data_IF_379874296362
#
_entry.id   IF_379874296362
#
_cell.length_a   1.000
_cell.length_b   1.000
_cell.length_c   1.000
_cell.angle_alpha   90.00
_cell.angle_beta   90.00
_cell.angle_gamma   90.00
#
_symmetry.space_group_name_H-M   'P 1'
#
loop_
_entity.id
_entity.type
_entity.pdbx_description
1 polymer ?
#
# COMPACT_ATOMS: atom_id res chain seq x y z
N UNK A 1 17.35 -42.61 -0.19
CA UNK A 1 17.14 -43.49 -0.16
C UNK A 1 18.27 -44.31 -1.24
N UNK A 2 18.49 -45.46 -1.09
CA UNK A 2 18.62 -46.15 -2.15
C UNK A 2 17.89 -47.40 -2.98
N UNK A 3 18.27 -47.24 -4.24
CA UNK A 3 17.11 -48.07 -5.49
C UNK A 3 17.42 -49.28 -5.42
N UNK A 4 17.12 -50.41 -6.44
CA UNK A 4 17.29 -51.39 -6.01
C UNK A 4 18.40 -51.79 -6.70
N UNK A 5 19.63 -50.93 -7.78
CA UNK A 5 21.10 -50.63 -7.90
C UNK A 5 21.74 -50.33 -7.07
N UNK A 6 21.38 -50.17 -5.63
CA UNK A 6 21.98 -49.54 -4.75
C UNK A 6 22.69 -48.00 -4.96
N UNK A 7 21.93 -47.08 -5.55
CA UNK A 7 22.44 -45.91 -5.98
C UNK A 7 21.58 -45.02 -5.19
N UNK A 8 22.34 -43.87 -4.61
CA UNK A 8 21.73 -42.67 -3.71
C UNK A 8 20.72 -41.90 -4.67
N UNK A 9 19.30 -42.49 -4.60
CA UNK A 9 18.11 -41.64 -4.98
C UNK A 9 17.95 -40.49 -3.98
N UNK A 10 17.74 -39.36 -4.44
CA UNK A 10 17.46 -37.98 -3.84
C UNK A 10 15.84 -38.22 -3.95
N UNK A 11 14.56 -37.94 -2.86
CA UNK A 11 13.54 -38.19 -3.17
C UNK A 11 13.31 -36.90 -2.34
N UNK A 12 12.55 -36.02 -4.13
CA UNK A 12 12.43 -34.68 -3.68
C UNK A 12 11.27 -34.08 -1.95
N UNK A 13 11.88 -33.51 -1.60
CA UNK A 13 10.71 -33.21 -0.62
C UNK A 13 9.04 -32.78 -0.89
N UNK A 14 8.52 -32.21 0.10
CA UNK A 14 7.13 -31.70 -0.35
C UNK A 14 7.24 -30.18 -0.99
N UNK A 15 8.07 -29.96 -0.56
CA UNK A 15 8.45 -28.02 -0.45
C UNK A 15 9.46 -28.18 -2.21
N UNK A 16 9.18 -27.47 -2.92
CA UNK A 16 10.33 -26.48 -3.93
C UNK A 16 10.65 -25.25 -3.23
N UNK A 17 11.76 -25.00 -4.33
CA UNK A 17 12.93 -24.38 -3.84
C UNK A 17 13.04 -23.89 -2.49
N UNK A 18 13.25 -25.11 -1.22
CA UNK A 18 13.26 -25.01 -0.19
C UNK A 18 14.69 -26.21 -0.34
N UNK A 19 16.13 -25.71 0.84
CA UNK A 19 16.73 -26.54 1.35
C UNK A 19 16.73 -26.40 2.52
N UNK A 20 16.70 -27.86 3.48
CA UNK A 20 16.45 -27.77 4.74
C UNK A 20 17.34 -28.60 5.39
N UNK A 21 18.42 -28.43 6.57
CA UNK A 21 18.70 -29.00 7.82
C UNK A 21 17.96 -29.38 9.07
N UNK A 22 18.35 -30.35 9.69
CA UNK A 22 18.10 -30.28 11.42
C UNK A 22 19.72 -30.10 12.07
N UNK A 23 19.35 -29.08 13.06
CA UNK A 23 20.00 -28.34 13.79
C UNK A 23 19.80 -28.70 15.26
N UNK A 24 21.29 -28.60 16.09
CA UNK A 24 20.34 -28.25 17.30
C UNK A 24 21.01 -26.90 17.88
N UNK A 25 20.69 -25.81 18.30
CA UNK A 25 21.02 -24.90 18.61
C UNK A 25 21.46 -24.71 20.61
N UNK A 26 22.13 -24.88 20.61
CA UNK A 26 22.67 -25.32 22.32
C UNK A 26 22.13 -23.63 23.11
N UNK A 27 22.73 -22.54 22.34
CA UNK A 27 22.01 -21.19 22.95
C UNK A 27 20.44 -21.35 23.47
N UNK A 28 19.57 -21.99 22.74
CA UNK A 28 18.31 -22.04 22.62
C UNK A 28 17.87 -23.06 23.27
N UNK A 29 18.65 -24.24 23.60
CA UNK A 29 18.41 -25.56 24.25
C UNK A 29 17.30 -26.22 23.68
N UNK A 30 17.23 -26.03 22.03
CA UNK A 30 16.13 -26.79 21.05
C UNK A 30 16.52 -27.11 19.59
N UNK A 31 15.68 -27.91 19.00
CA UNK A 31 16.47 -28.47 17.78
C UNK A 31 16.02 -27.27 16.52
N UNK A 32 16.53 -27.39 15.79
CA UNK A 32 15.68 -25.93 14.52
C UNK A 32 16.12 -27.06 13.15
N UNK A 33 14.58 -26.85 12.09
CA UNK A 33 15.09 -27.56 11.07
C UNK A 33 15.55 -25.97 10.17
N UNK A 34 16.76 -25.83 9.67
CA UNK A 34 17.35 -24.34 9.15
C UNK A 34 17.24 -24.76 7.62
N UNK A 35 16.57 -23.64 7.28
CA UNK A 35 15.95 -23.46 5.78
C UNK A 35 16.71 -22.86 5.24
N UNK A 36 17.33 -22.86 3.95
CA UNK A 36 17.74 -21.65 2.98
C UNK A 36 16.25 -21.56 1.76
N UNK A 37 15.12 -20.92 1.90
CA UNK A 37 14.04 -20.68 1.03
C UNK A 37 14.93 -19.77 -0.51
N UNK A 38 15.15 -20.22 -1.69
CA UNK A 38 15.53 -19.63 -2.53
C UNK A 38 14.14 -18.94 -3.80
N UNK A 39 13.13 -19.07 -3.35
CA UNK A 39 11.81 -18.77 -4.08
C UNK A 39 10.45 -18.47 -3.06
N UNK A 40 10.66 -17.56 -2.20
CA UNK A 40 9.28 -17.06 -1.64
C UNK A 40 8.26 -16.78 -2.28
N UNK A 41 8.06 -16.55 -3.55
CA UNK A 41 7.10 -16.55 -4.51
C UNK A 41 6.41 -17.91 -4.85
N UNK A 42 7.30 -18.79 -5.32
CA UNK A 42 6.52 -19.97 -5.50
C UNK A 42 6.15 -20.81 -4.01
N UNK A 43 7.38 -20.56 -3.09
CA UNK A 43 6.76 -21.57 -1.63
C UNK A 43 6.68 -20.08 -0.38
N UNK A 44 5.89 -19.60 -0.35
CA UNK A 44 5.41 -18.58 0.83
C UNK A 44 5.89 -19.12 2.08
N UNK A 45 6.28 -18.12 2.92
CA UNK A 45 6.75 -18.33 4.35
C UNK A 45 6.16 -19.51 5.20
N UNK A 46 4.72 -19.03 5.15
CA UNK A 46 3.43 -20.13 5.95
C UNK A 46 3.07 -21.00 5.64
N UNK A 47 3.79 -21.83 4.07
CA UNK A 47 3.50 -22.94 3.79
C UNK A 47 4.31 -23.41 4.36
N UNK A 48 5.85 -23.16 4.25
CA UNK A 48 7.04 -23.64 4.76
C UNK A 48 6.86 -23.71 6.08
N UNK A 49 6.66 -23.02 7.09
CA UNK A 49 6.44 -22.91 8.30
C UNK A 49 5.32 -24.52 8.55
N UNK A 50 4.21 -24.49 8.22
CA UNK A 50 2.47 -24.90 8.13
C UNK A 50 3.25 -26.43 7.74
N UNK A 51 4.55 -26.52 7.08
CA UNK A 51 4.59 -27.97 6.52
C UNK A 51 5.57 -28.12 7.53
N UNK A 52 6.17 -27.76 8.33
CA UNK A 52 7.23 -27.84 8.97
C UNK A 52 6.37 -28.46 10.49
N UNK A 53 5.10 -28.12 10.85
CA UNK A 53 4.05 -28.37 11.77
C UNK A 53 3.93 -29.57 11.44
N UNK A 54 3.40 -29.73 10.52
CA UNK A 54 2.29 -31.19 9.70
C UNK A 54 3.58 -32.34 10.22
N UNK A 55 4.72 -32.06 9.76
CA UNK A 55 5.86 -33.13 9.65
C UNK A 55 6.42 -33.81 11.32
N UNK A 56 6.61 -32.23 12.27
CA UNK A 56 6.48 -32.58 13.57
C UNK A 56 5.94 -33.45 14.72
N UNK A 57 4.49 -33.35 13.96
CA UNK A 57 3.43 -33.68 14.30
C UNK A 57 3.42 -34.52 14.48
N UNK A 58 3.74 -35.34 13.01
CA UNK A 58 3.60 -36.67 12.70
C UNK A 58 4.59 -37.50 13.57
N UNK A 59 5.45 -37.28 13.96
CA UNK A 59 6.54 -38.04 15.00
C UNK A 59 6.14 -37.20 16.67
N UNK A 60 5.19 -36.31 16.78
CA UNK A 60 4.80 -36.44 17.95
C UNK A 60 5.64 -35.13 18.85
N UNK A 61 6.27 -34.06 17.80
CA UNK A 61 6.97 -32.94 18.23
C UNK A 61 6.14 -31.78 18.10
N UNK A 62 6.44 -30.82 18.57
CA UNK A 62 5.71 -29.40 18.85
C UNK A 62 6.85 -28.24 18.13
N UNK A 63 6.55 -27.49 17.13
CA UNK A 63 7.53 -26.68 16.64
C UNK A 63 6.92 -25.38 17.45
N UNK A 64 7.85 -24.90 18.24
CA UNK A 64 7.59 -23.80 19.16
C UNK A 64 8.27 -22.75 19.01
N UNK A 65 7.84 -22.18 17.60
CA UNK A 65 8.54 -20.69 16.93
C UNK A 65 9.10 -20.92 15.75
N UNK A 66 9.27 -19.74 15.24
CA UNK A 66 10.99 -19.46 13.93
C UNK A 66 12.19 -18.32 14.19
N UNK A 67 12.59 -18.39 13.54
CA UNK A 67 13.43 -16.94 13.40
C UNK A 67 13.69 -17.05 12.27
N UNK A 68 13.96 -15.35 11.73
CA UNK A 68 14.54 -15.30 10.54
C UNK A 68 15.90 -14.92 10.45
N UNK A 69 16.98 -15.11 10.24
CA UNK A 69 18.92 -15.11 10.12
C UNK A 69 18.28 -13.92 8.92
N UNK A 70 18.62 -12.63 9.29
CA UNK A 70 19.11 -11.48 8.15
C UNK A 70 18.46 -10.81 8.02
N UNK A 71 18.30 -10.42 6.75
CA UNK A 71 16.98 -9.47 6.75
C UNK A 71 15.94 -10.46 5.29
N UNK A 72 14.61 -9.43 5.26
CA UNK A 72 13.76 -10.38 4.99
C UNK A 72 12.51 -9.37 3.77
N UNK A 73 12.85 -9.53 3.04
CA UNK A 73 11.82 -8.67 1.96
C UNK A 73 10.21 -8.63 2.73
N UNK A 74 9.24 -7.09 2.40
CA UNK A 74 7.93 -7.32 2.97
C UNK A 74 7.00 -8.15 2.67
N UNK A 75 7.02 -8.21 1.42
CA UNK A 75 5.97 -9.02 0.81
C UNK A 75 5.84 -10.27 1.54
N UNK A 76 7.09 -11.25 1.47
CA UNK A 76 6.65 -12.51 2.17
C UNK A 76 6.11 -12.45 3.87
N UNK A 77 6.31 -11.61 4.72
CA UNK A 77 5.51 -11.25 5.51
C UNK A 77 3.99 -10.83 5.59
N UNK A 78 3.86 -9.78 4.50
CA UNK A 78 2.60 -9.38 4.18
C UNK A 78 1.57 -10.86 3.81
N UNK A 79 2.16 -11.16 2.82
CA UNK A 79 0.99 -12.80 2.51
C UNK A 79 1.04 -13.71 3.45
N UNK A 80 1.79 -14.28 4.58
CA UNK A 80 1.50 -15.00 5.53
C UNK A 80 0.92 -14.09 6.17
N UNK A 81 0.69 -13.10 6.58
CA UNK A 81 -0.32 -12.16 7.59
C UNK A 81 -1.50 -12.28 7.05
N UNK A 82 -1.82 -12.23 5.54
CA UNK A 82 -3.24 -12.39 4.79
C UNK A 82 -3.36 -13.48 5.24
N UNK A 83 -2.82 -14.46 4.72
CA UNK A 83 -3.07 -15.95 5.11
C UNK A 83 -3.73 -16.67 6.77
N UNK A 84 -2.67 -15.90 7.47
CA UNK A 84 -3.48 -16.45 8.93
C UNK A 84 -4.65 -15.09 9.52
N UNK A 85 -4.45 -14.24 8.42
CA UNK A 85 -6.29 -13.17 9.18
C UNK A 85 -7.13 -14.12 8.08
N UNK A 86 -7.07 -14.38 7.34
CA UNK A 86 -7.81 -15.39 6.55
C UNK A 86 -8.56 -16.47 7.00
N UNK A 87 -7.59 -17.22 7.83
CA UNK A 87 -7.86 -18.32 8.37
C UNK A 87 -8.72 -18.10 9.64
N UNK A 88 -8.29 -17.17 10.39
CA UNK A 88 -9.03 -16.26 11.37
C UNK A 88 -10.62 -15.59 11.21
N UNK A 89 -10.63 -16.44 10.21
CA UNK A 89 -12.30 -15.69 9.50
C UNK A 89 -12.41 -13.91 9.06
N UNK A 90 -10.89 -13.02 9.07
CA UNK A 90 -10.86 -11.46 8.90
C UNK A 90 -10.85 -11.74 7.45
N UNK A 91 -11.01 -10.24 6.98
CA UNK A 91 -10.14 -9.45 6.04
C UNK A 91 -8.42 -10.03 5.71
N UNK A 92 -8.65 -9.59 4.20
CA UNK A 92 -6.88 -9.47 3.88
C UNK A 92 -6.43 -8.62 3.89
N UNK A 93 -7.06 -7.67 3.85
CA UNK A 93 -7.76 -5.99 3.64
C UNK A 93 -6.84 -5.30 4.71
N UNK A 94 -6.02 -5.64 5.78
CA UNK A 94 -6.03 -4.59 7.54
C UNK A 94 -4.72 -3.84 6.50
N UNK A 95 -4.57 -2.97 7.57
CA UNK A 95 -2.95 -2.33 7.19
C UNK A 95 -1.34 -3.11 7.42
N UNK A 96 -0.81 -2.83 6.71
CA UNK A 96 0.30 -3.49 6.47
C UNK A 96 0.94 -3.74 7.43
N UNK A 97 1.29 -2.76 8.91
CA UNK A 97 1.53 -3.15 10.07
C UNK A 97 0.97 -4.42 11.12
N UNK A 98 -0.42 -4.35 10.69
CA UNK A 98 -1.53 -5.34 11.21
C UNK A 98 -0.56 -6.76 10.76
N UNK A 99 -1.04 -6.55 9.58
CA UNK A 99 -0.70 -7.70 8.17
C UNK A 99 0.53 -8.45 9.03
N UNK A 100 1.97 -7.03 8.98
CA UNK A 100 3.59 -7.69 9.51
C UNK A 100 3.40 -8.32 10.92
N UNK A 101 2.39 -7.87 11.89
CA UNK A 101 2.56 -8.13 13.05
C UNK A 101 1.99 -9.70 13.19
N UNK A 102 1.09 -9.89 12.19
CA UNK A 102 0.22 -10.92 12.43
C UNK A 102 0.96 -12.20 12.23
N UNK A 103 1.50 -12.04 10.98
CA UNK A 103 2.89 -13.10 10.83
C UNK A 103 3.73 -12.95 11.48
N UNK A 104 4.79 -11.90 12.27
CA UNK A 104 5.21 -12.30 13.53
C UNK A 104 5.09 -13.08 14.64
N UNK A 105 3.50 -13.11 14.96
CA UNK A 105 3.18 -13.67 15.98
C UNK A 105 2.76 -14.78 15.68
N UNK A 106 2.20 -15.15 14.36
CA UNK A 106 2.08 -16.93 14.26
C UNK A 106 2.88 -17.52 13.57
N UNK A 107 3.91 -17.21 13.20
CA UNK A 107 5.04 -18.12 12.54
C UNK A 107 6.13 -17.73 13.88
N UNK A 108 5.80 -17.37 15.05
CA UNK A 108 6.71 -16.86 15.89
C UNK A 108 8.06 -16.78 15.80
N UNK A 109 8.06 -15.45 14.87
CA UNK A 109 9.13 -14.70 14.36
C UNK A 109 10.43 -14.31 15.50
N UNK A 110 9.53 -13.92 16.66
CA UNK A 110 10.10 -13.50 17.77
C UNK A 110 10.68 -14.30 19.07
N UNK A 111 10.41 -16.05 18.59
CA UNK A 111 10.34 -17.09 19.40
C UNK A 111 11.89 -17.10 20.28
N UNK A 112 12.66 -16.65 19.66
CA UNK A 112 13.96 -16.91 20.50
C UNK A 112 15.26 -15.79 20.00
N UNK A 113 14.65 -14.74 19.40
CA UNK A 113 15.20 -13.27 19.33
C UNK A 113 14.56 -12.33 19.04
N UNK A 114 14.46 -11.31 19.65
CA UNK A 114 13.15 -10.23 18.88
C UNK A 114 13.30 -9.79 17.71
N UNK A 115 12.23 -9.32 16.64
CA UNK A 115 12.07 -9.38 15.73
C UNK A 115 11.94 -8.28 15.77
N UNK A 116 13.06 -6.66 15.63
CA UNK A 116 13.37 -5.81 15.15
C UNK A 116 12.83 -5.11 13.11
N UNK A 117 11.30 -4.75 13.03
CA UNK A 117 10.87 -4.69 11.90
C UNK A 117 11.75 -3.44 11.27
N UNK A 118 12.09 -2.76 12.01
CA UNK A 118 12.76 -1.38 11.31
C UNK A 118 14.29 -1.99 11.01
N UNK A 119 14.87 -3.03 11.56
CA UNK A 119 16.06 -2.91 11.20
C UNK A 119 15.98 -4.99 10.47
N UNK A 120 15.13 -5.67 10.44
CA UNK A 120 14.58 -7.20 9.79
C UNK A 120 14.31 -6.92 8.53
N UNK A 121 13.52 -5.56 8.32
CA UNK A 121 12.36 -5.68 6.80
C UNK A 121 13.28 -4.94 6.11
N UNK A 122 13.71 -5.55 4.91
CA UNK A 122 14.78 -4.37 3.92
C UNK A 122 13.72 -3.61 3.36
N UNK A 123 12.86 -3.20 2.81
CA UNK A 123 11.91 -1.91 3.05
C UNK A 123 12.21 -0.81 3.70
N UNK A 124 12.03 -1.67 5.01
CA UNK A 124 11.68 -0.97 6.26
C UNK A 124 13.27 0.07 6.22
N UNK A 125 13.93 -1.17 6.82
CA UNK A 125 15.79 -0.48 6.57
C UNK A 125 15.87 0.39 5.87
N UNK A 126 15.49 0.77 4.79
CA UNK A 126 16.09 2.10 3.25
C UNK A 126 14.76 3.00 2.89
N UNK A 127 13.76 2.57 3.75
CA UNK A 127 12.74 3.67 3.63
C UNK A 127 13.21 5.10 3.45
N UNK A 128 12.39 5.59 2.84
CA UNK A 128 12.91 7.05 2.25
C UNK A 128 11.82 8.36 3.42
N UNK A 129 12.72 9.06 3.62
CA UNK A 129 11.78 10.25 4.36
C UNK A 129 10.92 10.48 3.90
N UNK A 130 9.69 10.33 4.49
CA UNK A 130 8.10 10.95 4.49
C UNK A 130 8.00 12.15 4.87
N UNK A 131 8.58 13.02 5.24
CA UNK A 131 8.46 13.78 6.07
C UNK A 131 7.31 15.25 6.32
N UNK A 132 5.97 14.75 4.99
CA UNK A 132 4.89 15.38 5.35
C UNK A 132 3.95 14.01 5.72
N UNK A 133 4.07 12.99 5.69
CA UNK A 133 3.62 11.95 6.03
C UNK A 133 3.71 11.09 7.67
N UNK A 134 5.18 11.58 7.86
CA UNK A 134 5.25 11.26 9.08
C UNK A 134 5.18 11.99 9.94
N UNK A 135 4.15 13.78 10.01
CA UNK A 135 3.89 14.69 10.90
C UNK A 135 2.53 13.83 11.86
N UNK A 136 2.61 14.13 13.08
CA UNK A 136 1.30 14.11 13.72
C UNK A 136 0.35 14.82 13.12
N UNK A 137 -0.97 14.50 12.65
CA UNK A 137 -2.36 15.13 12.15
C UNK A 137 -2.07 16.68 12.63
N UNK A 138 -2.12 17.05 14.13
CA UNK A 138 -1.72 18.40 14.40
C UNK A 138 -0.82 19.17 13.41
N UNK A 139 0.30 18.72 13.31
CA UNK A 139 1.62 19.13 12.75
C UNK A 139 1.57 18.86 10.94
N UNK A 140 0.81 18.25 10.61
CA UNK A 140 0.56 18.45 9.24
C UNK A 140 -0.35 19.68 8.68
N UNK A 141 -1.71 19.63 9.84
CA UNK A 141 -2.54 20.77 9.81
C UNK A 141 -2.21 22.04 9.84
N UNK A 142 -0.88 22.17 10.95
CA UNK A 142 -0.17 23.39 11.29
C UNK A 142 0.66 23.90 10.26
N UNK A 143 1.56 22.75 9.60
CA UNK A 143 2.29 23.43 8.51
C UNK A 143 1.46 23.35 7.04
N UNK A 144 0.48 23.27 7.09
CA UNK A 144 -0.75 23.45 5.97
C UNK A 144 -0.74 25.00 6.07
N UNK A 145 -0.96 25.44 6.96
CA UNK A 145 -1.62 26.49 7.84
C UNK A 145 -0.81 27.52 7.61
N UNK A 146 0.51 27.61 7.71
CA UNK A 146 2.21 28.13 7.30
C UNK A 146 2.21 29.26 6.34
N UNK A 147 3.20 29.89 5.99
CA UNK A 147 3.31 30.58 5.44
C UNK A 147 4.27 30.01 4.21
N UNK A 148 5.22 28.53 4.22
CA UNK A 148 5.72 27.90 3.85
C UNK A 148 4.98 27.72 2.15
N UNK A 149 5.46 27.62 0.93
CA UNK A 149 5.02 27.35 -0.08
C UNK A 149 4.92 25.90 -0.16
N UNK A 150 5.12 25.09 0.88
CA UNK A 150 4.57 23.63 0.03
C UNK A 150 4.88 22.74 1.80
N UNK A 151 3.79 21.63 2.47
CA UNK A 151 2.74 21.40 1.56
C UNK A 151 1.88 22.07 1.05
N UNK A 152 1.10 22.00 -0.13
CA UNK A 152 -0.12 22.74 -0.75
C UNK A 152 -0.95 21.85 -1.14
N UNK A 153 -1.95 22.74 -2.19
CA UNK A 153 -3.58 22.02 -2.02
C UNK A 153 -3.49 20.70 -3.09
N UNK A 154 -2.39 20.21 -3.61
CA UNK A 154 -1.65 18.94 -4.00
C UNK A 154 -1.77 17.93 -3.57
N UNK A 155 -0.75 18.14 -1.93
CA UNK A 155 -0.21 17.63 -0.85
C UNK A 155 -1.65 16.79 -0.08
N UNK A 156 -2.66 17.93 0.11
CA UNK A 156 -3.93 17.82 1.15
C UNK A 156 -5.28 17.49 0.06
N UNK A 157 -5.10 17.52 -0.93
CA UNK A 157 -6.11 16.21 -2.12
C UNK A 157 -5.23 14.70 -2.00
N UNK A 158 -4.05 14.58 -2.03
CA UNK A 158 -3.80 12.91 -1.90
C UNK A 158 -3.92 12.43 -0.69
N UNK A 159 -4.40 14.04 0.35
CA UNK A 159 -4.43 13.03 2.01
C UNK A 159 -5.89 12.81 1.88
N UNK A 160 -6.44 13.74 0.96
CA UNK A 160 -8.05 13.01 1.57
C UNK A 160 -8.34 12.03 0.87
N UNK A 161 -7.52 11.52 -0.31
CA UNK A 161 -8.23 10.68 -1.27
C UNK A 161 -7.67 9.07 -0.42
N UNK A 162 -6.37 9.69 0.23
CA UNK A 162 -5.81 8.58 1.67
C UNK A 162 -6.65 8.42 2.45
N UNK A 163 -7.42 9.32 2.85
CA UNK A 163 -8.19 9.11 3.99
C UNK A 163 -9.75 8.75 3.68
N UNK A 164 -9.97 8.63 2.61
CA UNK A 164 -11.41 8.04 1.78
C UNK A 164 -11.01 6.85 1.17
N UNK A 165 -9.69 6.23 0.95
CA UNK A 165 -9.40 4.78 0.62
C UNK A 165 -9.42 3.82 1.87
N UNK A 166 -8.61 4.32 2.76
CA UNK A 166 -8.68 4.27 4.53
C UNK A 166 -10.23 3.73 4.88
N UNK A 167 -11.18 4.74 4.71
CA UNK A 167 -12.34 4.39 5.70
C UNK A 167 -13.27 3.83 4.34
N UNK A 168 -12.96 3.30 2.91
CA UNK A 168 -13.76 2.28 2.58
C UNK A 168 -12.88 0.91 2.81
N UNK A 169 -11.59 0.93 2.89
CA UNK A 169 -10.56 -0.60 3.46
C UNK A 169 -11.35 -0.97 4.96
N UNK A 170 -11.87 0.35 6.21
CA UNK A 170 -12.21 -0.18 7.73
C UNK A 170 -13.89 -0.40 6.94
N UNK A 171 -14.61 -0.19 6.59
CA UNK A 171 -16.18 -0.51 6.39
C UNK A 171 -15.80 -2.07 6.05
N UNK A 172 -15.33 -2.25 4.85
CA UNK A 172 -15.04 -3.55 4.38
C UNK A 172 -14.78 -4.66 5.41
N UNK A 173 -13.46 -4.17 5.93
CA UNK A 173 -12.97 -4.69 7.08
C UNK A 173 -13.92 -4.92 8.41
N UNK A 174 -14.56 -4.30 8.98
CA UNK A 174 -15.98 -4.10 9.42
C UNK A 174 -16.97 -5.16 9.09
N UNK A 175 -17.12 -5.31 7.67
CA UNK A 175 -17.60 -6.53 7.46
C UNK A 175 -18.04 -7.86 7.45
N UNK A 176 -16.33 -7.52 6.91
CA UNK A 176 -15.57 -9.53 6.54
C UNK A 176 -15.66 -9.68 8.35
N UNK A 177 -16.49 -11.34 8.14
CA UNK A 177 -16.58 -12.22 9.24
C UNK A 177 -17.69 -11.72 10.24
N UNK A 178 -18.36 -10.58 9.33
CA UNK A 178 -20.00 -10.45 10.07
C UNK A 178 -21.09 -11.61 10.10
N UNK A 179 -21.81 -11.52 10.74
CA UNK A 179 -23.33 -12.55 10.23
C UNK A 179 -24.05 -11.44 9.11
N UNK A 180 -24.84 -11.91 8.31
CA UNK A 180 -25.47 -11.89 7.54
C UNK A 180 -24.65 -11.00 6.02
N UNK A 181 -23.27 -10.96 6.29
CA UNK A 181 -22.48 -10.54 5.31
C UNK A 181 -21.75 -11.81 4.66
N UNK A 182 -22.04 -12.61 4.56
CA UNK A 182 -21.30 -14.38 3.98
C UNK A 182 -21.24 -14.29 2.60
N UNK A 183 -22.26 -13.55 1.97
CA UNK A 183 -22.18 -13.64 0.28
C UNK A 183 -21.16 -12.14 -0.17
N UNK A 184 -21.35 -11.53 0.72
CA UNK A 184 -20.04 -10.15 -0.18
C UNK A 184 -18.89 -10.47 0.71
N UNK A 185 -18.55 -11.44 1.35
CA UNK A 185 -17.38 -11.48 2.33
C UNK A 185 -16.11 -11.38 1.52
N UNK A 186 -16.03 -12.30 0.25
CA UNK A 186 -14.77 -12.78 -0.73
C UNK A 186 -14.94 -11.13 -1.58
N UNK A 187 -15.93 -10.67 -1.77
CA UNK A 187 -15.22 -9.27 -2.92
C UNK A 187 -14.89 -8.50 -2.09
N UNK A 188 -15.84 -8.01 -0.46
CA UNK A 188 -14.79 -6.93 0.08
C UNK A 188 -13.86 -7.09 1.00
N UNK A 189 -13.25 -8.37 1.13
CA UNK A 189 -12.11 -8.53 1.52
C UNK A 189 -10.84 -8.33 0.19
N UNK A 190 -11.20 -8.73 -1.27
CA UNK A 190 -10.69 -8.21 -2.35
C UNK A 190 -10.78 -6.52 -2.54
N UNK A 191 -11.77 -6.00 -2.01
CA UNK A 191 -11.90 -4.60 -1.78
C UNK A 191 -11.10 -3.73 -1.17
N UNK A 192 -11.15 -4.53 0.15
CA UNK A 192 -9.89 -3.95 1.02
C UNK A 192 -8.74 -4.27 0.91
N UNK A 193 -7.90 -4.91 0.22
CA UNK A 193 -6.83 -5.22 -0.28
C UNK A 193 -6.36 -4.00 -1.33
N UNK A 194 -7.49 -3.71 -2.25
CA UNK A 194 -7.37 -3.06 -3.24
C UNK A 194 -7.19 -1.53 -2.78
N UNK A 195 -8.10 -1.49 -1.33
CA UNK A 195 -8.16 0.00 -0.96
C UNK A 195 -7.00 0.11 -0.19
N UNK A 196 -6.49 -1.17 0.35
CA UNK A 196 -5.30 -0.45 1.14
C UNK A 196 -3.85 -0.05 -0.07
N UNK A 197 -3.74 -0.60 -0.95
CA UNK A 197 -2.97 0.06 -2.27
C UNK A 197 -3.17 1.59 -2.79
N UNK A 198 -4.45 1.73 -2.69
CA UNK A 198 -4.98 3.02 -3.18
C UNK A 198 -4.55 3.84 -1.96
N UNK A 199 -4.83 3.21 -0.54
CA UNK A 199 -4.61 4.43 0.62
C UNK A 199 -2.80 4.66 0.81
N UNK A 200 -2.14 3.41 0.26
CA UNK A 200 -0.73 3.63 0.68
C UNK A 200 -0.21 4.87 -0.24
N UNK A 201 -0.41 4.01 -1.94
CA UNK A 201 -0.54 5.41 -3.19
C UNK A 201 -0.25 7.06 -2.90
N UNK A 202 -1.95 6.88 -2.19
CA UNK A 202 -2.02 8.51 -1.87
C UNK A 202 -1.11 9.09 -0.99
N UNK A 203 -1.05 8.23 0.39
CA UNK A 203 -0.05 8.63 1.10
C UNK A 203 1.24 9.31 1.00
N UNK A 204 1.82 8.25 -0.28
CA UNK A 204 3.35 8.88 -1.14
C UNK A 204 3.16 9.72 -1.77
N UNK A 205 1.85 9.77 -2.29
CA UNK A 205 1.74 11.01 -3.26
C UNK A 205 1.76 12.56 -2.60
N UNK A 206 1.12 12.48 -1.10
CA UNK A 206 1.57 13.85 -0.47
C UNK A 206 3.04 14.20 -0.34
N UNK A 207 3.89 13.32 -0.37
CA UNK A 207 5.34 13.64 -0.36
C UNK A 207 5.70 14.02 -1.81
N UNK A 208 5.31 13.09 -2.40
CA UNK A 208 5.44 13.47 -3.99
C UNK A 208 4.83 14.81 -4.51
N UNK A 209 4.16 15.34 -4.14
CA UNK A 209 3.63 16.92 -4.87
C UNK A 209 4.84 18.12 -4.28
N UNK A 210 5.18 17.86 -3.33
CA UNK A 210 5.94 18.74 -2.57
C UNK A 210 7.64 18.04 -3.29
N UNK A 211 8.21 17.15 -3.74
CA UNK A 211 9.09 16.96 -4.11
C UNK A 211 9.35 17.48 -6.15
N UNK A 212 7.60 17.16 -6.31
CA UNK A 212 7.61 18.09 -7.94
C UNK A 212 7.62 19.10 -7.74
N UNK A 213 7.52 19.84 -7.14
CA UNK A 213 7.14 21.32 -7.25
C UNK A 213 8.96 21.92 -6.96
N UNK A 214 9.29 21.24 -5.90
CA UNK A 214 11.40 21.16 -5.34
C UNK A 214 12.06 21.28 -6.62
N UNK A 215 11.94 20.39 -7.35
CA UNK A 215 12.57 19.93 -8.65
C UNK A 215 12.52 21.10 -9.95
N UNK A 216 10.85 21.64 -10.08
CA UNK A 216 10.54 22.62 -10.58
C UNK A 216 11.30 23.90 -10.42
N UNK A 217 11.46 23.98 -8.83
CA UNK A 217 12.65 25.46 -8.60
C UNK A 217 13.92 25.39 -8.17
N UNK A 218 14.15 24.10 -8.56
CA UNK A 218 15.93 23.81 -8.28
C UNK A 218 16.16 23.84 -10.09
N UNK A 219 14.97 23.55 -11.24
CA UNK A 219 15.63 24.29 -12.57
C UNK A 219 15.53 25.20 -12.77
N UNK A 220 14.59 26.27 -11.81
CA UNK A 220 14.26 27.65 -12.08
C UNK A 220 16.08 28.43 -11.54
N UNK A 221 16.68 27.89 -10.96
CA UNK A 221 17.65 28.13 -10.64
C UNK A 221 19.31 27.66 -11.52
N UNK A 222 18.50 27.33 -12.63
CA UNK A 222 19.84 26.53 -13.90
C UNK A 222 20.02 28.16 -14.20
N UNK A 223 21.80 28.23 -14.77
CA UNK A 223 22.27 29.28 -15.49
C UNK A 223 21.46 29.91 -16.59
N UNK A 224 21.35 31.09 -17.07
CA UNK A 224 20.98 31.66 -17.92
C UNK A 224 22.09 32.66 -18.70
N UNK A 225 23.53 32.80 -18.71
CA UNK A 225 24.12 33.87 -19.49
C UNK A 225 24.65 33.96 -20.49
N UNK A 226 24.26 32.60 -21.01
CA UNK A 226 25.19 31.78 -22.77
C UNK A 226 23.55 31.88 -22.92
N UNK A 227 23.35 31.84 -24.62
CA UNK A 227 22.46 31.37 -25.44
C UNK A 227 22.31 29.66 -25.50
N UNK A 228 23.34 28.98 -24.78
CA UNK A 228 23.13 27.86 -24.32
C UNK A 228 22.31 27.20 -23.51
N UNK A 229 23.44 27.73 -22.33
CA UNK A 229 22.19 27.76 -21.18
C UNK A 229 21.05 28.35 -21.09
N UNK A 230 20.52 29.30 -21.64
CA UNK A 230 19.18 30.06 -22.04
C UNK A 230 18.21 28.33 -22.53
N UNK A 231 18.63 28.13 -23.72
CA UNK A 231 17.59 26.88 -24.07
C UNK A 231 17.60 25.58 -23.23
N UNK A 232 19.25 25.06 -22.59
CA UNK A 232 18.73 24.01 -21.66
C UNK A 232 18.08 24.19 -20.47
N UNK A 233 18.48 25.50 -20.06
CA UNK A 233 17.35 26.29 -19.02
C UNK A 233 15.93 25.87 -19.07
N UNK A 234 15.44 26.06 -20.59
CA UNK A 234 14.42 26.67 -20.58
C UNK A 234 13.71 24.84 -21.12
N UNK A 235 14.28 24.27 -21.91
CA UNK A 235 14.18 22.78 -21.92
C UNK A 235 13.68 21.75 -20.36
N UNK A 236 14.50 22.16 -19.58
CA UNK A 236 14.86 21.50 -18.01
C UNK A 236 13.58 21.95 -17.07
N UNK A 237 13.02 23.34 -17.83
CA UNK A 237 11.91 23.95 -17.49
C UNK A 237 10.86 23.17 -17.48
N UNK A 238 10.45 23.04 -19.17
CA UNK A 238 9.52 22.86 -19.81
C UNK A 238 9.02 20.90 -19.42
N UNK A 239 10.21 20.65 -19.09
CA UNK A 239 10.09 19.34 -18.74
C UNK A 239 9.81 19.01 -17.29
N UNK A 240 10.07 19.85 -16.47
CA UNK A 240 9.86 19.91 -15.50
C UNK A 240 8.39 19.89 -14.81
N UNK A 241 7.92 21.13 -15.62
CA UNK A 241 6.39 21.45 -15.81
C UNK A 241 5.74 20.51 -16.06
N UNK A 242 5.92 19.53 -17.02
CA UNK A 242 5.16 18.39 -17.52
C UNK A 242 5.64 17.28 -16.54
N UNK A 243 6.31 16.72 -16.23
CA UNK A 243 6.35 16.12 -14.86
C UNK A 243 5.79 16.32 -13.52
N UNK A 244 5.63 18.03 -13.00
CA UNK A 244 4.66 18.68 -11.78
C UNK A 244 3.26 18.86 -12.24
N UNK A 245 2.55 18.64 -13.71
CA UNK A 245 1.66 18.03 -13.90
C UNK A 245 1.02 16.88 -13.93
N UNK A 246 1.93 15.74 -13.87
CA UNK A 246 1.47 14.08 -14.30
C UNK A 246 1.73 13.60 -12.63
N UNK A 247 2.37 14.22 -11.84
CA UNK A 247 2.07 13.80 -10.22
C UNK A 247 0.37 13.84 -9.62
N UNK A 248 0.39 15.53 -9.65
CA UNK A 248 -1.76 15.51 -9.41
C UNK A 248 -2.10 15.03 -10.55
N UNK A 249 -1.94 14.54 -11.28
CA UNK A 249 -2.52 13.82 -12.13
C UNK A 249 -3.34 12.15 -12.26
N UNK A 250 -1.99 11.59 -11.67
CA UNK A 250 -2.04 10.13 -10.92
C UNK A 250 -2.71 10.38 -9.76
N UNK A 251 -2.61 11.46 -8.54
CA UNK A 251 -3.25 11.67 -7.47
C UNK A 251 -4.78 11.67 -7.60
N UNK A 252 -4.95 12.59 -8.89
CA UNK A 252 -6.69 12.86 -9.38
C UNK A 252 -7.05 10.96 -9.80
N UNK A 253 -6.65 10.24 -10.86
CA UNK A 253 -6.89 8.88 -11.12
C UNK A 253 -6.87 7.71 -9.38
N UNK A 254 -6.01 8.02 -8.69
CA UNK A 254 -5.81 7.14 -7.39
C UNK A 254 -6.96 7.39 -6.23
N UNK A 255 -7.18 9.19 -6.38
CA UNK A 255 -8.71 9.10 -5.75
C UNK A 255 -9.74 8.74 -6.37
N UNK A 256 -9.69 8.91 -7.47
CA UNK A 256 -11.70 8.54 -8.56
C UNK A 256 -11.24 6.88 -8.03
N UNK A 257 -10.35 6.04 -8.31
CA UNK A 257 -10.08 4.76 -7.41
C UNK A 257 -10.46 4.62 -6.17
N UNK A 258 -10.19 5.60 -5.56
CA UNK A 258 -10.93 5.45 -3.60
C UNK A 258 -12.19 5.94 -3.70
N UNK A 259 -13.02 6.56 -4.96
CA UNK A 259 -13.91 7.07 -4.69
C UNK A 259 -15.29 5.52 -5.05
N UNK A 260 -14.92 5.20 -6.20
CA UNK A 260 -15.01 3.96 -6.58
C UNK A 260 -15.45 2.53 -5.35
N UNK A 261 -13.80 2.82 -4.79
CA UNK A 261 -13.75 1.67 -3.56
C UNK A 261 -15.07 2.32 -2.87
N UNK A 262 -15.35 3.81 -1.99
CA UNK A 262 -16.27 3.91 -1.68
C UNK A 262 -17.43 3.77 -1.53
N UNK A 263 -17.60 3.61 -3.24
CA UNK A 263 -19.40 3.35 -3.58
C UNK A 263 -19.55 1.97 -3.45
N UNK A 264 -18.51 1.11 -3.42
CA UNK A 264 -18.05 -0.68 -3.78
C UNK A 264 -18.73 -0.69 -2.18
N UNK A 265 -17.91 -0.14 -1.04
CA UNK A 265 -18.15 -0.12 0.47
C UNK A 265 -19.51 -0.27 0.84
N UNK A 266 -20.68 0.14 0.29
CA UNK A 266 -22.45 0.87 0.57
C UNK A 266 -22.48 -0.71 0.67
N UNK A 267 -22.39 -1.56 -0.05
CA UNK A 267 -22.48 -2.67 0.28
C UNK A 267 -21.91 -3.61 1.65
N UNK A 268 -21.13 -3.29 1.99
CA UNK A 268 -20.90 -3.64 3.54
C UNK A 268 -21.82 -3.44 4.42
N UNK A 269 -21.13 -3.49 5.45
CA UNK A 269 -22.14 -3.13 7.11
C UNK A 269 -22.58 -2.08 6.95
N UNK A 270 -24.40 -2.15 7.13
CA UNK A 270 -25.03 -0.96 6.87
C UNK A 270 -24.70 0.12 8.50
N UNK A 271 -24.17 -0.32 9.27
CA UNK A 271 -24.40 0.37 10.66
C UNK A 271 -22.75 1.71 10.39
N UNK A 272 -22.13 1.52 9.03
CA UNK A 272 -20.75 1.64 8.78
C UNK A 272 -21.05 2.96 7.25
N UNK A 273 -22.72 2.74 6.98
CA UNK A 273 -22.87 3.77 5.69
C UNK A 273 -22.65 4.51 5.58
N UNK A 274 -22.47 5.64 6.88
CA UNK A 274 -22.13 6.67 6.97
C UNK A 274 -20.71 7.03 6.40
N UNK A 275 -19.97 6.06 7.36
CA UNK A 275 -18.65 6.23 7.02
C UNK A 275 -18.18 5.49 5.21
N UNK A 276 -18.85 4.95 4.41
CA UNK A 276 -18.63 4.98 2.83
C UNK A 276 -19.28 6.30 2.30
N UNK A 277 -20.05 7.24 3.36
CA UNK A 277 -20.56 8.30 2.93
C UNK A 277 -19.18 9.35 3.27
N UNK A 278 -18.92 9.21 4.08
CA UNK A 278 -17.74 10.55 4.02
C UNK A 278 -16.42 9.76 3.45
N UNK A 279 -15.92 8.53 3.05
CA UNK A 279 -15.35 8.08 2.51
C UNK A 279 -15.36 8.83 0.60
N UNK A 280 -16.24 8.38 -0.02
CA UNK A 280 -17.41 9.19 -1.05
C UNK A 280 -16.79 10.79 -1.27
N UNK A 281 -17.25 11.63 0.16
CA UNK A 281 -16.80 12.83 0.11
C UNK A 281 -15.31 13.47 0.09
N UNK A 282 -14.49 12.37 0.39
CA UNK A 282 -13.08 12.62 0.82
C UNK A 282 -12.76 12.47 -0.36
N UNK A 283 -12.50 11.16 -1.11
CA UNK A 283 -11.98 10.73 -2.23
C UNK A 283 -12.33 11.98 -3.30
N UNK A 284 -13.78 12.21 -3.23
CA UNK A 284 -14.47 13.65 -4.68
C UNK A 284 -13.38 15.00 -4.26
N UNK A 285 -13.04 14.97 -3.33
CA UNK A 285 -12.69 16.27 -2.68
C UNK A 285 -11.14 16.22 -3.13
N UNK A 286 -10.51 15.07 -2.79
CA UNK A 286 -9.07 14.74 -3.56
C UNK A 286 -8.96 14.96 -5.03
N UNK A 287 -9.99 14.19 -5.93
CA UNK A 287 -10.26 14.27 -7.32
C UNK A 287 -10.29 15.53 -8.03
N UNK A 288 -11.43 16.31 -7.40
CA UNK A 288 -11.05 17.56 -7.62
C UNK A 288 -9.97 18.64 -7.52
N UNK A 289 -9.43 18.82 -5.74
CA UNK A 289 -8.37 19.43 -6.04
C UNK A 289 -6.98 18.99 -6.72
N UNK A 290 -7.00 17.47 -6.96
CA UNK A 290 -5.61 17.28 -7.82
C UNK A 290 -5.49 17.57 -8.73
N UNK A 291 -7.28 17.64 -9.77
CA UNK A 291 -7.36 18.17 -10.97
C UNK A 291 -7.15 19.93 -10.91
N UNK A 292 -7.23 20.09 -9.91
CA UNK A 292 -7.23 22.04 -9.92
C UNK A 292 -5.51 22.11 -10.11
N UNK A 293 -4.86 21.22 -8.79
CA UNK A 293 -3.20 21.50 -9.28
C UNK A 293 -2.92 21.14 -10.56
N UNK A 294 -3.69 19.81 -11.32
CA UNK A 294 -3.04 19.89 -12.46
C UNK A 294 -3.22 21.06 -13.49
N UNK A 295 -4.12 21.62 -13.62
CA UNK A 295 -4.82 22.96 -14.60
C UNK A 295 -3.65 24.22 -14.35
N UNK A 296 -3.40 24.21 -13.11
CA UNK A 296 -2.63 25.36 -12.34
C UNK A 296 -1.29 25.07 -13.14
N UNK A 297 -0.51 23.69 -13.30
CA UNK A 297 0.87 23.95 -14.16
C UNK A 297 0.70 23.79 -15.36
N UNK A 298 -0.64 23.47 -16.06
CA UNK A 298 -1.00 23.61 -17.64
C UNK A 298 -0.74 25.12 -17.79
N UNK A 299 -0.71 25.95 -17.33
CA UNK A 299 -0.47 27.25 -17.55
C UNK A 299 0.87 28.14 -17.75
N UNK A 300 1.30 26.85 -17.51
CA UNK A 300 3.04 27.52 -17.88
C UNK A 300 4.01 26.05 -18.81
N UNK A 301 3.09 25.50 -19.63
CA UNK A 301 3.26 24.50 -20.21
C UNK A 301 3.10 24.75 -22.28
N UNK A 302 4.47 24.60 -23.04
CA UNK A 302 4.13 25.26 -24.44
C UNK A 302 3.66 24.17 -25.20
N UNK A 303 4.06 23.32 -24.80
CA UNK A 303 2.95 22.22 -25.72
C UNK A 303 1.62 21.55 -25.54
N UNK A 304 1.12 22.66 -26.55
CA UNK A 304 -0.50 22.68 -26.92
C UNK A 304 -0.92 21.41 -26.80
N UNK A 305 -0.13 20.24 -27.43
CA UNK A 305 -1.44 19.11 -27.74
C UNK A 305 -1.04 18.51 -26.00
N UNK A 306 0.26 18.35 -25.40
CA UNK A 306 0.05 18.17 -23.92
C UNK A 306 -1.15 18.55 -23.06
N UNK A 307 -0.90 20.04 -23.20
CA UNK A 307 -1.84 20.87 -22.46
C UNK A 307 -3.87 20.44 -22.88
N UNK A 308 -3.65 20.12 -23.91
CA UNK A 308 -5.36 19.71 -24.88
C UNK A 308 -5.73 18.55 -24.21
N UNK A 309 -4.87 17.56 -24.53
CA UNK A 309 -4.83 16.14 -23.51
C UNK A 309 -5.01 16.09 -21.85
N UNK A 310 -4.35 16.71 -21.20
CA UNK A 310 -4.50 17.07 -19.91
C UNK A 310 -5.79 17.82 -19.43
N UNK A 311 -6.21 18.88 -20.24
CA UNK A 311 -7.59 19.59 -19.63
C UNK A 311 -8.70 18.29 -20.16
N UNK A 312 -8.74 17.68 -21.25
CA UNK A 312 -9.72 16.71 -21.47
C UNK A 312 -9.79 15.77 -20.17
N UNK A 313 -8.75 14.63 -20.13
CA UNK A 313 -8.29 14.03 -18.87
C UNK A 313 -9.37 14.85 -17.24
N UNK A 314 -8.59 15.70 -17.17
CA UNK A 314 -8.90 16.47 -15.84
C UNK A 314 -10.97 16.68 -16.19
N UNK A 315 -11.21 17.26 -17.45
CA UNK A 315 -12.69 17.41 -17.27
C UNK A 315 -13.30 16.55 -17.19
N UNK A 316 -12.54 14.66 -17.60
CA UNK A 316 -13.47 13.58 -17.43
C UNK A 316 -13.23 12.89 -15.96
N UNK A 317 -12.02 12.93 -15.69
CA UNK A 317 -12.31 12.87 -14.09
C UNK A 317 -13.23 13.39 -13.06
N UNK A 318 -13.29 14.61 -13.16
CA UNK A 318 -13.84 15.57 -12.52
C UNK A 318 -15.36 15.34 -12.69
N UNK A 319 -16.13 15.00 -14.01
CA UNK A 319 -17.32 14.34 -14.39
C UNK A 319 -17.70 13.48 -13.88
N UNK A 320 -16.36 11.92 -13.79
CA UNK A 320 -16.83 11.25 -13.21
C UNK A 320 -17.18 11.22 -11.76
N UNK A 321 -16.17 11.46 -10.81
CA UNK A 321 -16.26 12.15 -9.51
C UNK A 321 -17.39 12.46 -8.89
N UNK A 322 -18.00 13.06 -10.34
CA UNK A 322 -19.28 13.91 -9.71
C UNK A 322 -20.54 13.08 -9.78
N UNK A 323 -20.64 12.28 -10.78
CA UNK A 323 -21.64 10.97 -11.22
C UNK A 323 -21.42 9.93 -10.27
N UNK A 324 -20.45 9.29 -9.40
CA UNK A 324 -20.29 8.50 -8.77
C UNK A 324 -20.40 8.91 -7.12
N UNK A 325 -19.94 10.16 -6.79
CA UNK A 325 -20.57 10.73 -5.32
C UNK A 325 -22.04 11.33 -5.62
N UNK A 326 -22.83 11.44 -6.04
CA UNK A 326 -24.07 11.68 -6.56
C UNK A 326 -24.61 10.65 -6.09
N UNK A 327 -24.48 9.16 -6.76
CA UNK A 327 -25.29 8.05 -6.21
C UNK A 327 -24.65 7.72 -4.96
N UNK A 328 -23.42 7.90 -4.57
CA UNK A 328 -23.32 7.66 -3.04
C UNK A 328 -23.85 8.13 -2.52
N UNK A 329 -23.92 9.85 -2.34
CA UNK A 329 -24.93 10.02 -2.18
C UNK A 329 -26.47 10.14 -1.34
N UNK A 330 -26.63 9.34 -2.95
CA UNK A 330 -28.29 9.35 -2.81
C UNK A 330 -28.65 8.34 -2.53
N UNK A 331 -27.87 7.01 -1.78
CA UNK A 331 -27.33 5.38 -1.29
C UNK A 331 -27.70 6.21 0.54
N UNK A 332 -26.77 6.99 0.73
CA UNK A 332 -26.80 7.26 1.87
C UNK A 332 -27.47 8.04 2.49
N UNK A 333 -27.88 9.19 1.86
CA UNK A 333 -29.16 9.83 2.37
C UNK A 333 -30.29 9.12 2.47
N UNK A 334 -30.86 7.67 1.17
CA UNK A 334 -31.95 6.80 1.87
C UNK A 334 -31.76 5.81 3.21
N UNK A 335 -30.62 5.76 2.98
CA UNK A 335 -30.54 4.34 4.34
C UNK A 335 -30.02 5.08 6.01
N UNK A 336 -30.30 6.61 6.06
CA UNK A 336 -30.47 7.15 7.05
C UNK A 336 -31.59 8.07 7.40
N UNK A 337 -32.43 7.73 6.55
CA UNK A 337 -34.00 8.16 7.15
C UNK A 337 -34.90 7.03 7.28
#
# INVERSE_FOLDING_TARGET
>A
IKDDQGNTVKVPGRLKHVRAIGWYIDAYKCAQVSINLTNYRETPLHTVFETVKEEAEKLGLRVTGSEIVGLVPKTPLVEAGKYYAGLSGKSKGAPEQELIQTAIQTLGLDSVANFDVSKKIIEYAVAEPAPLMSKSVFGFVDEVSSDSPAPGGGSVAALAGALGAGLAAMVANLTVGKKGYEAVKDELSSMAEHAQNIKDALAHAVDADTNAFNAVMEAMKLPKTTDAEKVFREQALQNGYKSAALVPLETAELCLEALRLAESALKGNKNSITDAGVAGLMAQAGVQGACYNVLVNLGTITDTQFVESMKKKTAELIKDAHDIAERIHKIVVQAIQ
#
